data_IF_717863808697
#
_entry.id   IF_717863808697
#
_cell.length_a   1.000
_cell.length_b   1.000
_cell.length_c   1.000
_cell.angle_alpha   90.00
_cell.angle_beta   90.00
_cell.angle_gamma   90.00
#
_symmetry.space_group_name_H-M   'P 1'
#
loop_
_entity.id
_entity.type
_entity.pdbx_description
1 polymer ?
#
# COMPACT_ATOMS: atom_id res chain seq x y z
N UNK A 1 -5.51 3.82 39.32
CA UNK A 1 -5.34 2.93 38.45
C UNK A 1 -6.93 2.27 38.34
N UNK A 2 -7.23 2.26 36.90
CA UNK A 2 -8.23 1.19 36.63
C UNK A 2 -8.70 0.25 36.25
N UNK A 3 -8.89 -0.33 37.04
CA UNK A 3 -8.95 -1.92 36.81
C UNK A 3 -9.67 -2.08 34.99
N UNK A 4 -8.59 -2.65 34.35
CA UNK A 4 -9.38 -3.45 33.03
C UNK A 4 -10.14 -4.31 33.05
N UNK A 5 -11.23 -4.34 32.81
CA UNK A 5 -12.57 -5.26 32.45
C UNK A 5 -12.59 -6.12 31.58
N UNK A 6 -11.62 -7.68 31.88
CA UNK A 6 -11.85 -8.55 30.91
C UNK A 6 -12.94 -9.32 29.80
N UNK A 7 -14.13 -8.84 31.11
CA UNK A 7 -15.26 -9.87 31.41
C UNK A 7 -15.93 -10.23 30.29
N UNK A 8 -15.69 -8.49 29.33
CA UNK A 8 -17.24 -8.28 28.32
C UNK A 8 -16.41 -8.88 27.04
N UNK A 9 -15.17 -8.60 26.54
CA UNK A 9 -14.89 -8.76 25.19
C UNK A 9 -15.16 -10.33 24.98
N UNK A 10 -15.33 -11.26 25.68
CA UNK A 10 -15.72 -12.75 25.21
C UNK A 10 -16.62 -13.32 25.99
N UNK A 11 -17.76 -12.74 25.97
CA UNK A 11 -19.70 -12.73 25.97
C UNK A 11 -19.86 -13.27 24.76
N UNK A 12 -19.50 -12.69 23.87
CA UNK A 12 -20.04 -13.45 22.28
C UNK A 12 -19.46 -14.65 21.50
N UNK A 13 -18.07 -14.87 22.44
CA UNK A 13 -17.54 -16.38 21.79
C UNK A 13 -18.31 -17.73 22.30
N UNK A 14 -19.09 -18.05 21.23
CA UNK A 14 -20.13 -18.88 21.08
C UNK A 14 -19.61 -20.16 21.03
N UNK A 15 -19.57 -21.39 22.05
CA UNK A 15 -18.41 -22.74 22.00
C UNK A 15 -18.90 -23.49 20.17
N UNK A 16 -17.63 -23.78 19.99
CA UNK A 16 -17.65 -24.92 18.87
C UNK A 16 -18.14 -25.87 19.13
N UNK A 17 -19.07 -26.17 18.26
CA UNK A 17 -19.80 -28.14 18.94
C UNK A 17 -19.25 -28.78 18.21
N UNK A 18 -18.05 -28.83 17.11
CA UNK A 18 -17.90 -29.88 16.11
C UNK A 18 -17.49 -29.12 15.55
N UNK A 19 -16.28 -30.19 14.64
CA UNK A 19 -15.51 -29.73 13.20
C UNK A 19 -16.52 -29.02 12.14
N UNK A 20 -17.76 -29.96 11.75
CA UNK A 20 -18.73 -29.17 10.50
C UNK A 20 -19.16 -27.77 11.15
N UNK A 21 -19.25 -26.88 12.65
CA UNK A 21 -19.74 -26.06 13.11
C UNK A 21 -18.60 -25.31 12.59
N UNK A 22 -17.45 -26.15 12.86
CA UNK A 22 -15.88 -24.96 12.56
C UNK A 22 -15.86 -24.45 11.55
N UNK A 23 -15.93 -25.42 10.19
CA UNK A 23 -16.03 -25.41 8.76
C UNK A 23 -16.90 -24.23 8.57
N UNK A 24 -18.30 -24.53 8.45
CA UNK A 24 -19.29 -23.72 8.29
C UNK A 24 -18.94 -22.29 8.73
N UNK A 25 -18.34 -22.02 10.07
CA UNK A 25 -18.22 -20.67 10.33
C UNK A 25 -16.72 -19.98 9.56
N UNK A 26 -15.86 -20.74 9.29
CA UNK A 26 -14.91 -20.31 8.62
C UNK A 26 -15.46 -19.73 7.14
N UNK A 27 -16.36 -20.54 6.93
CA UNK A 27 -16.99 -20.26 5.61
C UNK A 27 -17.63 -19.03 5.49
N UNK A 28 -18.77 -18.97 6.28
CA UNK A 28 -19.10 -17.47 6.98
C UNK A 28 -17.80 -16.10 6.92
N UNK A 29 -17.31 -16.40 7.73
CA UNK A 29 -15.87 -15.91 7.58
C UNK A 29 -15.71 -15.32 6.62
N UNK A 30 -14.76 -16.02 5.84
CA UNK A 30 -14.25 -16.26 4.28
C UNK A 30 -15.65 -15.16 3.37
N UNK A 31 -16.48 -15.48 3.15
CA UNK A 31 -17.40 -14.92 2.63
C UNK A 31 -17.99 -13.71 3.33
N UNK A 32 -17.85 -12.83 4.66
CA UNK A 32 -18.03 -11.76 5.26
C UNK A 32 -16.80 -10.68 4.47
N UNK A 33 -15.50 -11.17 4.43
CA UNK A 33 -14.49 -10.84 3.55
C UNK A 33 -14.38 -10.48 2.53
N UNK A 34 -14.97 -11.42 1.95
CA UNK A 34 -15.31 -11.29 0.17
C UNK A 34 -16.06 -10.41 -0.12
N UNK A 35 -17.19 -10.32 1.05
CA UNK A 35 -18.34 -8.63 0.54
C UNK A 35 -17.77 -7.74 1.47
N UNK A 36 -16.82 -7.65 2.21
CA UNK A 36 -16.18 -6.56 2.62
C UNK A 36 -15.32 -6.23 1.53
N UNK A 37 -14.69 -6.86 0.84
CA UNK A 37 -13.57 -6.75 -0.38
C UNK A 37 -13.84 -6.14 -1.25
N UNK A 38 -15.58 -6.67 -1.47
CA UNK A 38 -15.80 -6.86 -2.69
C UNK A 38 -16.52 -4.88 -2.44
N UNK A 39 -17.10 -4.86 -1.60
CA UNK A 39 -17.95 -3.35 -1.30
C UNK A 39 -16.72 -2.49 -1.19
N UNK A 40 -15.24 -2.50 -0.57
CA UNK A 40 -14.41 -1.87 -0.42
C UNK A 40 -13.35 -1.18 -1.73
N UNK A 41 -13.45 -2.25 -2.08
CA UNK A 41 -12.97 -2.15 -3.59
C UNK A 41 -13.66 -1.64 -5.08
N UNK A 42 -13.92 -0.72 -4.86
CA UNK A 42 -14.67 -0.30 -6.22
C UNK A 42 -13.66 -0.70 -7.88
N UNK A 43 -14.74 -1.55 -8.88
CA UNK A 43 -14.46 -1.84 -9.96
C UNK A 43 -13.88 -0.99 -10.79
N UNK A 44 -12.85 -0.49 -11.51
CA UNK A 44 -12.62 0.59 -12.43
C UNK A 44 -12.95 0.95 -13.70
N UNK A 45 -13.75 1.92 -13.89
CA UNK A 45 -14.05 1.88 -15.10
C UNK A 45 -13.70 0.99 -16.34
N UNK A 46 -14.60 0.41 -16.60
CA UNK A 46 -14.22 -0.69 -17.80
C UNK A 46 -13.58 0.23 -19.18
N UNK A 47 -13.97 1.29 -19.26
CA UNK A 47 -13.45 2.71 -20.96
C UNK A 47 -12.01 2.78 -20.89
N UNK A 48 -11.47 2.42 -22.29
CA UNK A 48 -10.24 2.46 -22.53
C UNK A 48 -9.65 3.74 -22.39
N UNK A 49 -10.37 4.69 -22.44
CA UNK A 49 -9.98 6.13 -22.41
C UNK A 49 -9.73 6.63 -21.25
N UNK A 50 -10.77 6.23 -20.15
CA UNK A 50 -10.15 6.51 -18.33
C UNK A 50 -9.66 5.62 -17.98
N UNK A 51 -9.04 4.03 -18.19
CA UNK A 51 -7.94 3.60 -17.88
C UNK A 51 -6.32 3.54 -17.64
N UNK A 52 -6.80 4.59 -19.66
CA UNK A 52 -5.78 5.30 -19.97
C UNK A 52 -5.09 6.47 -18.82
N UNK A 53 -6.20 6.85 -19.07
CA UNK A 53 -6.26 8.55 -18.16
C UNK A 53 -5.51 8.08 -16.91
N UNK A 54 -5.76 6.99 -16.31
CA UNK A 54 -6.18 7.13 -14.95
C UNK A 54 -4.00 5.98 -14.81
N UNK A 55 -3.64 5.59 -15.74
CA UNK A 55 -2.34 5.10 -15.68
C UNK A 55 -1.67 5.87 -16.15
N UNK A 56 -1.59 6.88 -16.63
CA UNK A 56 -0.53 8.24 -17.22
C UNK A 56 -0.73 8.75 -15.77
N UNK A 57 -1.79 9.45 -15.17
CA UNK A 57 -1.44 10.27 -13.74
C UNK A 57 -0.96 9.44 -12.38
N UNK A 58 -1.40 7.98 -12.87
CA UNK A 58 -0.88 6.98 -11.33
C UNK A 58 0.77 7.02 -11.59
N UNK A 59 1.51 6.99 -13.24
CA UNK A 59 2.78 6.97 -13.73
C UNK A 59 3.91 8.08 -13.16
N UNK A 60 3.21 9.51 -12.90
CA UNK A 60 3.63 10.74 -12.19
C UNK A 60 3.36 11.14 -10.93
N UNK A 61 2.11 10.63 -10.66
CA UNK A 61 1.82 10.72 -8.82
C UNK A 61 1.62 10.01 -8.37
N UNK A 62 2.81 9.72 -7.46
CA UNK A 62 2.91 8.72 -6.46
C UNK A 62 1.83 8.45 -5.61
N UNK A 63 1.45 9.42 -4.71
CA UNK A 63 0.18 9.21 -3.80
C UNK A 63 -1.35 8.84 -4.85
N UNK A 64 -1.46 9.53 -5.96
CA UNK A 64 -2.61 8.97 -6.40
C UNK A 64 -2.22 7.32 -6.88
N UNK A 65 -1.42 6.92 -7.22
CA UNK A 65 -0.94 5.45 -7.48
C UNK A 65 -1.42 4.80 -6.07
N UNK A 66 -0.70 5.32 -4.92
CA UNK A 66 -1.29 4.14 -3.47
C UNK A 66 -2.76 4.29 -3.36
N UNK A 67 -3.49 5.22 -3.43
CA UNK A 67 -5.03 5.72 -3.17
C UNK A 67 -5.67 5.13 -4.13
N UNK A 68 -5.35 5.20 -5.52
CA UNK A 68 -5.95 4.00 -6.34
C UNK A 68 -6.04 3.29 -6.41
N UNK A 69 -4.67 2.39 -6.31
CA UNK A 69 -4.50 0.72 -6.66
C UNK A 69 -4.79 0.10 -5.27
N UNK A 70 -4.43 0.80 -4.11
CA UNK A 70 -4.05 0.04 -2.62
C UNK A 70 -4.82 0.93 -2.05
N UNK A 71 -6.25 1.30 -1.80
CA UNK A 71 -7.01 2.07 -0.63
C UNK A 71 -7.22 1.06 0.63
N UNK A 72 -7.09 -0.32 0.58
CA UNK A 72 -6.80 -0.74 1.94
C UNK A 72 -5.32 -0.37 2.47
N UNK A 73 -4.17 0.00 2.01
CA UNK A 73 -2.84 -0.03 2.54
C UNK A 73 -3.12 1.90 2.70
N UNK A 74 -4.19 2.58 2.38
CA UNK A 74 -4.41 4.23 2.16
C UNK A 74 -5.58 4.28 2.35
N UNK A 75 -6.57 4.29 3.30
CA UNK A 75 -7.59 4.23 3.66
C UNK A 75 -8.63 5.51 4.00
N UNK A 76 -7.57 6.37 3.62
CA UNK A 76 -7.79 8.24 4.30
C UNK A 76 -7.02 9.17 3.66
N UNK A 77 -7.49 9.68 3.43
CA UNK A 77 -7.29 11.18 2.70
C UNK A 77 -6.34 12.58 3.45
N UNK A 78 -6.23 12.40 4.82
CA UNK A 78 -5.44 12.35 5.88
C UNK A 78 -4.37 11.79 6.21
N UNK A 79 -3.25 12.96 5.38
CA UNK A 79 -1.44 12.38 5.95
C UNK A 79 -1.02 13.12 6.67
N UNK A 80 -0.27 12.19 7.22
CA UNK A 80 0.86 13.13 8.02
C UNK A 80 1.75 13.68 7.67
N UNK A 81 2.28 14.69 8.46
CA UNK A 81 3.70 15.60 7.82
C UNK A 81 4.49 14.34 6.92
N UNK A 82 5.14 13.18 7.92
CA UNK A 82 6.18 12.44 6.90
C UNK A 82 5.84 11.78 5.47
N UNK A 83 4.16 11.25 6.23
CA UNK A 83 3.94 10.46 4.63
C UNK A 83 3.70 11.84 3.26
N UNK A 84 3.17 12.84 4.36
CA UNK A 84 3.19 13.95 2.63
C UNK A 84 4.81 14.47 1.98
N UNK A 85 5.56 14.46 2.88
CA UNK A 85 7.10 14.18 2.26
C UNK A 85 7.20 13.38 1.45
N UNK A 86 7.17 12.13 2.10
CA UNK A 86 7.42 11.10 1.25
C UNK A 86 6.57 10.39 0.16
N UNK A 87 5.26 11.33 -0.46
CA UNK A 87 5.00 11.82 -1.38
C UNK A 87 5.14 12.30 -2.45
N UNK A 88 6.18 13.40 -1.84
CA UNK A 88 6.62 14.17 -2.93
C UNK A 88 8.33 13.80 -2.81
N UNK A 89 8.85 13.34 -2.15
CA UNK A 89 10.35 13.16 -1.74
C UNK A 89 10.93 12.05 -3.20
N UNK A 90 9.81 11.02 -2.70
CA UNK A 90 10.25 9.71 -2.98
C UNK A 90 9.93 9.95 -4.73
N UNK A 91 8.88 10.34 -5.50
CA UNK A 91 9.30 10.74 -6.94
C UNK A 91 10.35 11.18 -7.40
N UNK A 92 10.88 12.05 -6.62
CA UNK A 92 11.94 13.41 -6.94
C UNK A 92 13.16 12.77 -7.22
N UNK A 93 13.81 11.91 -6.30
CA UNK A 93 14.80 10.55 -5.62
C UNK A 93 14.72 10.01 -7.34
N UNK A 94 13.98 9.28 -7.42
CA UNK A 94 13.84 8.06 -8.50
C UNK A 94 13.92 9.14 -9.57
N UNK A 95 13.11 10.13 -9.88
CA UNK A 95 13.52 10.93 -11.12
C UNK A 95 15.04 11.83 -11.26
N UNK A 96 15.21 12.20 -10.39
CA UNK A 96 16.54 12.93 -10.28
C UNK A 96 17.49 12.51 -11.20
N UNK A 97 18.68 13.07 -11.89
CA UNK A 97 19.75 12.68 -12.75
C UNK A 97 20.76 11.96 -11.88
N UNK A 98 21.24 11.19 -10.90
CA UNK A 98 21.77 10.86 -10.08
C UNK A 98 21.54 9.68 -9.17
N UNK A 99 21.79 8.81 -9.29
CA UNK A 99 21.34 7.98 -8.09
C UNK A 99 20.95 8.61 -6.26
N UNK A 100 20.03 8.36 -5.86
CA UNK A 100 19.49 8.73 -4.65
C UNK A 100 20.10 7.95 -3.52
N UNK A 101 20.34 8.16 -2.02
CA UNK A 101 20.72 7.36 -1.28
C UNK A 101 20.13 8.22 0.15
N UNK A 102 19.04 7.60 0.66
CA UNK A 102 18.48 8.31 1.11
C UNK A 102 17.76 7.29 3.13
N UNK A 103 18.36 8.51 4.17
CA UNK A 103 18.03 7.31 5.34
C UNK A 103 16.78 8.45 6.03
N UNK A 104 15.75 7.81 6.14
CA UNK A 104 14.44 8.59 6.56
C UNK A 104 13.87 7.85 8.19
N UNK A 105 14.09 8.75 9.23
CA UNK A 105 13.68 8.06 10.66
C UNK A 105 12.66 9.23 10.69
N UNK A 106 11.50 8.65 11.06
CA UNK A 106 10.18 8.35 11.60
C UNK A 106 9.50 7.71 12.60
N UNK A 107 8.56 8.33 13.54
CA UNK A 107 8.19 7.80 14.56
C UNK A 107 6.84 6.20 14.41
N UNK A 108 7.42 5.43 15.32
CA UNK A 108 6.53 4.31 15.19
C UNK A 108 4.81 4.75 14.72
N UNK A 109 4.44 3.56 13.65
CA UNK A 109 2.53 4.33 13.13
C UNK A 109 2.79 4.96 11.72
N UNK A 110 4.16 4.95 11.24
CA UNK A 110 4.05 6.37 10.46
C UNK A 110 3.55 5.34 8.69
N UNK A 111 4.02 4.03 8.76
CA UNK A 111 3.44 3.25 7.99
C UNK A 111 4.76 3.50 6.67
N UNK A 112 5.93 3.90 6.98
CA UNK A 112 7.81 3.99 6.38
C UNK A 112 7.12 3.09 5.62
N UNK A 113 7.44 1.21 6.01
CA UNK A 113 7.31 -0.07 5.18
C UNK A 113 6.82 -0.10 3.99
N UNK A 114 5.48 0.24 4.57
CA UNK A 114 4.43 0.32 3.62
C UNK A 114 4.74 1.64 2.39
N UNK A 115 4.92 2.84 2.68
CA UNK A 115 4.99 3.50 1.64
C UNK A 115 6.63 3.16 0.95
N UNK A 116 7.00 3.24 1.60
CA UNK A 116 8.47 3.64 0.99
C UNK A 116 9.51 2.70 0.22
N UNK A 117 8.80 0.82 0.68
CA UNK A 117 9.21 -0.22 0.43
C UNK A 117 8.16 -1.36 -0.63
N UNK A 118 7.11 -1.48 0.16
CA UNK A 118 6.14 -1.77 -0.43
C UNK A 118 5.76 -1.40 -1.42
N UNK A 119 4.64 -0.07 -1.24
CA UNK A 119 3.58 0.28 -2.49
C UNK A 119 5.43 1.02 -3.26
N UNK A 120 6.19 1.59 -2.86
CA UNK A 120 7.18 2.33 -3.60
C UNK A 120 8.05 1.84 -4.45
N UNK A 121 8.10 0.03 -4.47
CA UNK A 121 8.73 -0.74 -5.20
C UNK A 121 7.98 -1.45 -6.10
N UNK A 122 6.11 -1.39 -5.88
CA UNK A 122 5.56 -1.52 -6.75
C UNK A 122 5.17 -0.49 -8.08
N UNK A 123 5.26 0.61 -7.28
CA UNK A 123 5.26 1.68 -7.98
C UNK A 123 6.33 1.86 -9.47
N UNK A 124 7.68 1.91 -9.06
CA UNK A 124 8.58 1.58 -9.89
C UNK A 124 8.56 0.45 -10.96
N UNK A 125 8.37 -0.86 -10.28
CA UNK A 125 7.67 -1.61 -11.07
C UNK A 125 6.75 -1.51 -12.73
N UNK A 126 5.84 -1.25 -12.25
CA UNK A 126 4.51 -0.74 -12.84
C UNK A 126 4.83 0.51 -13.63
N UNK A 127 5.74 1.50 -13.24
CA UNK A 127 6.41 2.99 -13.85
C UNK A 127 6.61 2.26 -15.01
N UNK A 128 8.15 1.69 -14.67
CA UNK A 128 9.17 1.50 -15.77
C UNK A 128 8.43 0.45 -16.94
N UNK A 129 7.60 -0.44 -16.58
CA UNK A 129 6.40 -1.24 -17.32
C UNK A 129 5.77 -0.29 -18.62
N UNK A 130 5.15 0.49 -17.87
CA UNK A 130 4.22 1.30 -18.92
C UNK A 130 5.14 2.38 -19.64
N UNK A 131 6.16 3.17 -19.00
CA UNK A 131 7.36 3.84 -19.53
C UNK A 131 7.75 2.88 -20.96
N UNK A 132 8.31 1.31 -20.46
CA UNK A 132 9.14 1.04 -21.56
C UNK A 132 7.63 0.18 -23.08
N UNK A 133 6.53 0.59 -22.73
CA UNK A 133 5.47 0.26 -23.52
C UNK A 133 5.37 1.58 -24.48
N UNK A 134 5.59 2.58 -23.63
CA UNK A 134 4.92 4.02 -24.62
C UNK A 134 6.68 3.95 -25.66
N UNK A 135 7.41 4.23 -25.12
CA UNK A 135 8.90 4.08 -25.75
C UNK A 135 9.89 2.84 -25.47
N UNK A 136 9.91 2.33 -26.47
CA UNK A 136 10.28 0.38 -26.58
C UNK A 136 11.79 1.02 -26.93
N UNK A 137 12.38 1.86 -27.40
CA UNK A 137 13.81 2.38 -27.37
C UNK A 137 14.18 3.09 -26.95
N UNK A 138 13.54 3.41 -25.27
CA UNK A 138 14.55 4.62 -24.23
C UNK A 138 15.02 3.40 -23.82
N UNK A 139 16.28 4.06 -23.57
CA UNK A 139 17.41 3.62 -23.02
C UNK A 139 17.00 3.21 -21.67
N UNK A 140 17.80 1.57 -21.23
CA UNK A 140 17.82 0.79 -20.29
C UNK A 140 17.78 1.65 -18.80
N UNK A 141 18.97 2.64 -19.21
CA UNK A 141 19.46 3.62 -18.02
C UNK A 141 17.98 4.47 -17.29
N UNK A 142 17.03 4.28 -17.86
CA UNK A 142 15.92 5.02 -17.36
C UNK A 142 14.89 4.02 -16.38
N UNK A 143 15.63 3.00 -16.58
CA UNK A 143 14.81 1.72 -15.38
C UNK A 143 15.46 1.70 -14.41
N UNK A 144 15.43 2.68 -13.33
CA UNK A 144 15.84 2.82 -12.43
C UNK A 144 14.89 1.85 -11.29
N UNK A 145 15.41 0.59 -10.82
CA UNK A 145 15.36 0.41 -9.73
C UNK A 145 15.69 0.49 -8.49
N UNK A 146 14.36 0.96 -7.06
CA UNK A 146 14.93 1.16 -5.86
C UNK A 146 14.97 0.05 -5.57
N UNK A 147 16.22 -0.11 -4.60
CA UNK A 147 16.29 -1.26 -3.49
C UNK A 147 16.59 -0.49 -2.50
N UNK A 148 15.38 -0.63 -1.83
CA UNK A 148 14.74 0.15 -0.33
C UNK A 148 15.56 -0.90 0.61
N UNK A 149 16.68 -0.29 1.53
CA UNK A 149 17.20 -1.17 2.25
C UNK A 149 16.11 -0.31 3.41
N UNK A 150 14.99 -0.40 3.94
CA UNK A 150 14.73 -0.54 5.20
C UNK A 150 15.42 -1.10 6.74
N UNK A 151 16.15 -0.37 7.45
CA UNK A 151 16.68 -0.83 8.43
C UNK A 151 16.07 -0.45 9.59
N UNK A 152 15.50 -1.59 10.62
CA UNK A 152 14.80 -1.46 11.26
C UNK A 152 16.02 -1.25 12.84
N UNK A 153 15.98 0.11 12.70
CA UNK A 153 17.12 0.51 14.29
C UNK A 153 16.56 0.46 15.48
N UNK A 154 16.08 -1.10 15.81
CA UNK A 154 15.80 -1.80 17.35
C UNK A 154 17.24 -1.58 17.77
N UNK A 155 17.36 -0.44 18.27
CA UNK A 155 18.20 -0.03 19.24
C UNK A 155 18.46 1.10 19.84
N UNK A 156 17.16 2.38 19.91
CA UNK A 156 17.57 3.42 20.72
C UNK A 156 16.65 3.43 21.97
N UNK A 157 16.51 2.98 23.19
CA UNK A 157 17.05 3.32 24.37
C UNK A 157 17.00 4.19 24.98
#
# INVERSE_FOLDING_TARGET
>A
MREFDWGDDYEDLTEVKNLGDFQRRMESFAEELRQTIELECEAFPMDAAASQARRERAVVDYQFFCQTYFPHYVPTPHFSLFQKFIFERFPAVIDGGADGREVHEAPRGEAKSTYETQLGSLWCICRADYLAQLVPTANQKARKHLIGIIMNTLEQS
#
